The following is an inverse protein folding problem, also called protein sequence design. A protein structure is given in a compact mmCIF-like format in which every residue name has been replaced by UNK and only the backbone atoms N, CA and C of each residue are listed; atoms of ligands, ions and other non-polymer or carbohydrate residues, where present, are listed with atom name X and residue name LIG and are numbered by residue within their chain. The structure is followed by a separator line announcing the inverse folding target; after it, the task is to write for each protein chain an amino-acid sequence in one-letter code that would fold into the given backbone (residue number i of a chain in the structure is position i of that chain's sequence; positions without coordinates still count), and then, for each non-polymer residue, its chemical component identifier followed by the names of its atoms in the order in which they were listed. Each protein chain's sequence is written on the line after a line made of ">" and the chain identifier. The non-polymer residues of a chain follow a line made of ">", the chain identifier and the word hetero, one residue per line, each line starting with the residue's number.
data_IF_195247212363
#
_entry.id   IF_195247212363
#
_cell.length_a   1.000
_cell.length_b   1.000
_cell.length_c   1.000
_cell.angle_alpha   90.00
_cell.angle_beta   90.00
_cell.angle_gamma   90.00
#
_symmetry.space_group_name_H-M   'P 1'
#
loop_
_entity.id
_entity.type
_entity.pdbx_description
1 polymer ?
#
# COMPACT_ATOMS: atom_id res chain seq x y z
N UNK A 1 -3.43 12.21 -17.50
CA UNK A 1 -3.63 11.08 -16.84
C UNK A 1 -2.33 10.35 -17.05
N UNK A 2 -1.42 9.91 -16.52
CA UNK A 2 -0.06 9.44 -16.59
C UNK A 2 -0.16 7.58 -17.40
N UNK A 3 0.18 7.57 -18.42
CA UNK A 3 0.26 6.06 -19.09
C UNK A 3 0.70 5.13 -18.04
N UNK A 4 1.63 5.69 -17.81
CA UNK A 4 3.34 5.52 -16.48
C UNK A 4 2.24 4.01 -15.08
N UNK A 5 1.34 4.74 -14.92
CA UNK A 5 0.62 4.55 -13.72
C UNK A 5 0.33 2.71 -13.88
N UNK A 6 -0.57 2.61 -15.46
CA UNK A 6 -1.20 1.52 -15.62
C UNK A 6 -0.63 0.53 -15.79
N UNK A 7 1.30 0.86 -15.89
CA UNK A 7 2.08 -1.01 -16.20
C UNK A 7 2.65 -0.98 -15.45
N UNK A 8 1.91 -0.79 -13.71
CA UNK A 8 2.70 -1.38 -12.36
C UNK A 8 2.22 -2.78 -12.17
N UNK A 9 0.94 -2.96 -12.53
CA UNK A 9 0.43 -4.40 -12.46
C UNK A 9 1.24 -5.71 -13.27
N UNK A 10 1.44 -5.13 -14.86
CA UNK A 10 1.45 -5.65 -15.85
C UNK A 10 2.86 -6.10 -15.89
N UNK A 11 4.24 -4.91 -15.11
CA UNK A 11 5.42 -4.93 -14.85
C UNK A 11 5.53 -6.05 -14.04
N UNK A 12 4.95 -6.18 -12.97
CA UNK A 12 4.45 -6.66 -11.63
C UNK A 12 4.18 -8.62 -12.03
N UNK A 13 3.64 -8.37 -12.46
CA UNK A 13 3.15 -9.91 -13.35
C UNK A 13 4.71 -10.72 -14.10
N UNK A 14 5.18 -9.54 -14.64
CA UNK A 14 5.85 -9.87 -16.17
C UNK A 14 6.90 -10.50 -15.43
N UNK A 15 7.32 -9.57 -14.10
CA UNK A 15 8.59 -9.63 -13.22
C UNK A 15 8.31 -11.06 -12.68
N UNK A 16 7.18 -11.23 -11.78
CA UNK A 16 6.69 -12.64 -11.12
C UNK A 16 7.20 -14.18 -12.11
N UNK A 17 6.53 -14.18 -13.59
CA UNK A 17 7.18 -14.75 -14.94
C UNK A 17 8.32 -14.96 -14.84
N UNK A 18 9.08 -13.76 -14.98
CA UNK A 18 10.73 -14.03 -15.02
C UNK A 18 11.36 -14.53 -13.48
N UNK A 19 10.88 -14.32 -12.54
CA UNK A 19 11.47 -14.90 -11.14
C UNK A 19 11.10 -16.69 -11.32
N UNK A 20 9.84 -17.22 -11.54
CA UNK A 20 9.03 -18.00 -11.92
C UNK A 20 9.69 -19.10 -13.06
N UNK A 21 10.48 -18.57 -13.74
CA UNK A 21 10.90 -19.39 -15.20
C UNK A 21 12.58 -20.02 -14.23
N UNK A 22 13.08 -18.54 -14.13
CA UNK A 22 14.73 -18.32 -13.19
C UNK A 22 14.08 -19.73 -12.08
N UNK A 23 13.10 -20.15 -11.43
CA UNK A 23 12.69 -20.94 -10.13
C UNK A 23 12.63 -22.41 -10.46
N UNK A 24 12.43 -22.61 -12.14
CA UNK A 24 11.55 -23.66 -12.40
C UNK A 24 12.63 -24.61 -12.53
N UNK A 25 14.01 -24.05 -12.66
CA UNK A 25 15.59 -24.69 -12.68
C UNK A 25 15.43 -25.36 -11.55
N UNK A 26 15.24 -25.05 -10.13
CA UNK A 26 15.13 -25.48 -8.36
C UNK A 26 14.31 -26.32 -8.18
N UNK A 27 14.92 -27.29 -7.77
CA UNK A 27 14.11 -28.15 -6.97
C UNK A 27 13.11 -27.91 -5.89
N UNK A 28 11.79 -28.33 -6.12
CA UNK A 28 10.44 -27.89 -5.51
C UNK A 28 10.46 -27.95 -3.70
N UNK A 29 12.13 -28.51 -3.36
CA UNK A 29 12.13 -28.39 -2.05
C UNK A 29 12.76 -26.67 -1.39
N UNK A 30 12.78 -25.67 -2.88
CA UNK A 30 13.18 -24.60 -2.60
C UNK A 30 12.38 -23.64 -2.40
N UNK A 31 11.16 -23.85 -2.94
CA UNK A 31 10.01 -23.03 -3.20
C UNK A 31 9.11 -22.85 -1.91
N UNK A 32 9.81 -23.42 -0.96
CA UNK A 32 9.28 -23.08 0.40
C UNK A 32 9.81 -22.68 1.78
N UNK A 33 11.33 -22.10 1.04
CA UNK A 33 12.55 -21.24 2.14
C UNK A 33 11.35 -19.74 2.32
N UNK A 34 11.85 -19.32 3.28
CA UNK A 34 11.21 -18.19 4.01
C UNK A 34 12.08 -17.02 3.30
N UNK A 35 12.74 -17.39 2.53
CA UNK A 35 13.64 -16.61 1.40
C UNK A 35 12.85 -16.05 0.09
N UNK A 36 11.80 -17.38 -0.16
CA UNK A 36 10.64 -16.63 -1.18
C UNK A 36 9.57 -16.57 -0.65
N UNK A 37 8.53 -16.38 0.80
CA UNK A 37 7.80 -15.88 1.08
C UNK A 37 8.38 -14.15 1.38
N UNK A 38 9.65 -14.10 1.75
CA UNK A 38 9.74 -12.37 2.17
C UNK A 38 10.06 -11.50 0.48
N UNK A 39 9.90 -12.53 -0.72
CA UNK A 39 9.93 -11.78 -2.05
C UNK A 39 8.39 -12.13 -2.42
N UNK A 40 7.83 -12.83 -1.61
CA UNK A 40 5.88 -12.54 -1.67
C UNK A 40 5.76 -10.96 -1.28
N UNK A 41 6.23 -11.08 0.15
CA UNK A 41 5.71 -10.00 0.91
C UNK A 41 6.19 -8.48 0.33
N UNK A 42 7.48 -8.58 -0.19
CA UNK A 42 8.39 -7.47 -0.97
C UNK A 42 7.15 -6.96 -2.10
N UNK A 43 6.81 -7.88 -3.05
CA UNK A 43 6.22 -8.01 -4.02
C UNK A 43 4.64 -7.20 -3.57
N UNK A 44 3.97 -7.81 -3.41
CA UNK A 44 2.86 -7.37 -2.49
C UNK A 44 3.34 -5.79 -1.82
N UNK A 45 4.20 -5.27 -0.97
CA UNK A 45 3.94 -4.10 -0.68
C UNK A 45 4.51 -3.42 -1.51
N UNK A 46 5.35 -3.73 -2.43
CA UNK A 46 5.52 -2.92 -3.90
C UNK A 46 4.27 -2.44 -4.49
N UNK A 47 3.28 -3.47 -4.75
CA UNK A 47 1.93 -3.00 -5.58
C UNK A 47 1.17 -2.17 -4.84
N UNK A 48 1.53 -1.88 -3.27
CA UNK A 48 0.28 -1.88 -2.43
C UNK A 48 0.76 0.50 -2.10
N UNK A 49 2.08 0.23 -2.35
CA UNK A 49 2.47 1.44 -1.51
C UNK A 49 2.65 2.25 -3.42
N UNK A 50 3.03 1.87 -4.76
CA UNK A 50 2.52 2.44 -5.68
C UNK A 50 0.86 2.71 -5.96
N UNK A 51 -0.05 1.80 -5.91
CA UNK A 51 -1.12 1.39 -6.66
C UNK A 51 -2.14 2.90 -5.01
N UNK A 52 -1.68 3.04 -3.98
CA UNK A 52 -1.68 3.94 -2.81
C UNK A 52 -1.20 5.48 -3.21
N UNK A 53 -0.39 5.72 -4.11
CA UNK A 53 0.14 7.07 -4.78
C UNK A 53 -0.55 7.06 -6.41
N UNK A 54 -1.53 6.34 -7.07
CA UNK A 54 -2.45 6.92 -7.65
C UNK A 54 -3.71 7.50 -7.25
N UNK A 55 -3.95 8.89 -7.42
CA UNK A 55 -4.75 9.45 -6.95
C UNK A 55 -4.98 10.90 -8.24
N UNK A 56 -6.83 10.81 -8.22
CA UNK A 56 -7.79 10.48 -7.26
C UNK A 56 -7.94 9.18 -7.97
N UNK A 57 -8.48 8.04 -6.64
CA UNK A 57 -9.05 6.67 -6.71
C UNK A 57 -10.57 6.88 -6.79
N UNK A 58 -10.90 6.87 -8.45
CA UNK A 58 -11.40 6.76 -9.00
C UNK A 58 -12.50 5.35 -8.59
N UNK A 59 -13.80 5.06 -9.02
CA UNK A 59 -14.09 3.94 -8.92
C UNK A 59 -13.66 2.65 -10.50
N UNK A 60 -13.44 3.58 -11.39
CA UNK A 60 -12.95 2.57 -13.01
C UNK A 60 -11.40 2.51 -12.48
N UNK A 61 -10.63 3.23 -11.19
CA UNK A 61 -9.10 3.00 -11.15
C UNK A 61 -9.06 1.70 -9.61
N UNK A 62 -10.13 1.91 -8.89
CA UNK A 62 -10.31 1.22 -8.47
C UNK A 62 -10.84 -0.46 -9.15
N UNK A 63 -11.77 -0.93 -9.46
CA UNK A 63 -11.82 -1.58 -9.99
C UNK A 63 -10.80 -2.29 -10.78
N UNK A 64 -10.09 -1.45 -11.57
CA UNK A 64 -8.83 -1.89 -12.36
C UNK A 64 -7.52 -2.43 -11.30
N UNK A 65 -6.84 -1.35 -10.36
CA UNK A 65 -6.37 -2.24 -9.09
C UNK A 65 -6.26 -3.27 -8.53
N UNK A 66 -8.22 -3.67 -8.12
CA UNK A 66 -8.37 -4.64 -8.03
C UNK A 66 -7.92 -6.02 -8.90
N UNK A 67 -8.59 -5.90 -9.77
CA UNK A 67 -8.23 -6.95 -10.85
C UNK A 67 -6.97 -7.20 -11.10
N UNK A 68 -5.72 -6.03 -11.19
CA UNK A 68 -4.76 -6.19 -11.10
C UNK A 68 -3.99 -7.31 -9.56
N UNK A 69 -4.63 -6.59 -8.82
CA UNK A 69 -4.02 -7.20 -7.62
C UNK A 69 -4.48 -8.49 -6.88
N UNK A 70 -5.75 -8.75 -7.87
CA UNK A 70 -6.25 -10.09 -7.48
C UNK A 70 -5.20 -11.36 -8.50
N UNK A 71 -5.38 -10.71 -9.56
CA UNK A 71 -3.94 -12.21 -10.67
C UNK A 71 -2.76 -11.89 -10.00
N UNK A 72 -2.26 -10.72 -9.59
CA UNK A 72 -0.93 -10.69 -8.83
C UNK A 72 -1.03 -11.87 -7.98
N UNK A 73 -1.74 -11.70 -6.79
CA UNK A 73 -2.39 -12.56 -5.27
C UNK A 73 -2.46 -13.89 -6.07
N UNK A 74 -2.79 -14.27 -7.32
CA UNK A 74 -3.28 -15.78 -7.89
C UNK A 74 -1.67 -16.01 -8.75
N UNK A 75 -0.92 -15.08 -8.98
CA UNK A 75 0.48 -15.38 -9.73
C UNK A 75 1.62 -15.54 -8.50
N UNK A 76 1.40 -15.68 -7.25
CA UNK A 76 1.72 -15.35 -6.20
C UNK A 76 1.72 -16.76 -5.48
N UNK A 77 0.19 -16.99 -5.25
CA UNK A 77 -0.04 -18.58 -4.84
C UNK A 77 0.24 -19.44 -5.85
N UNK A 78 0.61 -19.57 -7.04
CA UNK A 78 0.65 -20.45 -7.69
C UNK A 78 2.19 -20.67 -8.54
N UNK A 79 2.95 -19.79 -7.53
CA UNK A 79 4.11 -19.38 -8.29
C UNK A 79 5.58 -19.33 -7.60
N UNK A 80 5.08 -18.92 -6.08
CA UNK A 80 6.01 -18.45 -5.28
C UNK A 80 5.46 -19.20 -3.64
N UNK A 81 5.90 -18.76 -2.73
CA UNK A 81 5.79 -19.47 -1.20
C UNK A 81 5.03 -18.16 -1.22
N UNK A 82 3.71 -18.49 -0.19
CA UNK A 82 2.65 -17.78 0.38
C UNK A 82 3.51 -16.26 1.24
N UNK A 83 2.88 -15.08 0.75
CA UNK A 83 2.76 -14.33 2.30
C UNK A 83 3.00 -14.77 3.01
N UNK A 84 4.28 -14.13 4.40
CA UNK A 84 4.02 -14.41 5.94
C UNK A 84 3.39 -13.21 6.22
N UNK A 85 3.34 -11.99 6.32
CA UNK A 85 3.61 -10.54 5.92
C UNK A 85 1.85 -10.58 5.98
N UNK A 86 1.63 -10.54 4.54
CA UNK A 86 -0.19 -10.61 4.34
C UNK A 86 -0.75 -11.67 3.41
N UNK A 87 -0.69 -12.67 4.84
CA UNK A 87 -1.36 -13.67 4.58
C UNK A 87 -2.90 -13.91 4.30
N UNK A 88 -3.79 -12.99 4.47
CA UNK A 88 -5.18 -12.52 3.89
C UNK A 88 -5.45 -12.08 2.90
N UNK A 89 -5.94 -12.57 1.39
CA UNK A 89 -6.13 -12.11 0.10
C UNK A 89 -7.24 -10.77 0.37
N UNK A 90 -8.00 -12.01 1.17
CA UNK A 90 -9.73 -10.92 1.14
C UNK A 90 -9.41 -9.48 1.74
N UNK A 91 -8.79 -9.75 2.37
CA UNK A 91 -8.62 -7.72 3.21
C UNK A 91 -7.46 -7.16 2.24
N UNK A 92 -6.46 -7.43 1.62
CA UNK A 92 -5.32 -6.74 0.64
C UNK A 92 -6.62 -6.51 -0.72
N UNK A 93 -7.52 -7.16 -0.92
CA UNK A 93 -8.49 -7.03 -2.02
C UNK A 93 -9.32 -5.74 -1.55
N UNK A 94 -9.41 -5.77 0.04
CA UNK A 94 -10.64 -4.65 0.70
C UNK A 94 -10.17 -3.41 -0.14
N UNK A 95 -9.08 -3.20 0.25
CA UNK A 95 -8.13 -1.73 -0.20
C UNK A 95 -9.18 -1.44 -1.07
N UNK A 96 -9.21 -1.69 -2.43
CA UNK A 96 -9.46 -1.84 -3.98
C UNK A 96 -10.97 -1.86 -4.07
N UNK A 97 -11.58 -2.62 -3.18
CA UNK A 97 -13.29 -2.85 -3.76
C UNK A 97 -14.28 -1.03 -3.83
N UNK A 98 -14.94 -1.56 -5.17
CA UNK A 98 -15.30 -0.33 -4.93
C UNK A 98 -16.90 -0.48 -4.78
N UNK A 99 -17.52 0.96 -3.94
CA UNK A 99 -18.82 1.28 -3.33
C UNK A 99 -18.14 1.78 -1.67
N UNK A 100 -19.24 2.06 -1.09
CA UNK A 100 -19.26 2.55 0.49
C UNK A 100 -18.51 1.86 1.53
N UNK A 101 -18.29 0.52 1.28
CA UNK A 101 -17.04 -0.01 2.13
C UNK A 101 -15.55 0.75 1.43
N UNK A 102 -15.71 1.26 1.88
CA UNK A 102 -14.68 2.39 2.16
C UNK A 102 -13.55 1.31 2.90
N UNK A 103 -12.27 1.93 2.80
CA UNK A 103 -11.35 1.44 3.51
C UNK A 103 -11.34 1.55 5.14
N UNK A 104 -11.97 2.73 5.81
CA UNK A 104 -12.38 3.40 6.64
C UNK A 104 -13.63 2.11 7.82
N UNK A 105 -14.33 1.32 6.65
CA UNK A 105 -15.10 0.26 7.17
C UNK A 105 -14.56 -0.83 7.50
N UNK A 106 -13.45 -1.56 6.78
CA UNK A 106 -12.54 -2.42 6.55
C UNK A 106 -11.43 -2.62 7.71
N UNK A 107 -11.52 -1.52 8.39
CA UNK A 107 -9.98 -1.31 9.25
C UNK A 107 -10.06 -1.92 10.60
N UNK A 108 -11.62 -2.47 10.68
CA UNK A 108 -12.13 -3.22 12.31
C UNK A 108 -11.42 -4.23 12.58
N UNK A 109 -11.19 -4.78 11.46
CA UNK A 109 -10.13 -6.48 12.03
C UNK A 109 -8.58 -6.14 11.73
N UNK A 110 -7.87 -6.19 12.74
CA UNK A 110 -6.73 -5.76 12.55
C UNK A 110 -5.63 -6.41 12.02
N UNK A 111 -5.79 -7.02 10.53
CA UNK A 111 -5.12 -7.69 9.94
C UNK A 111 -3.92 -7.03 8.91
N UNK A 112 -3.78 -6.35 8.92
CA UNK A 112 -3.03 -5.34 7.92
C UNK A 112 -2.39 -4.37 8.84
N UNK A 113 -0.91 -4.20 8.85
CA UNK A 113 -0.11 -3.11 9.07
C UNK A 113 -0.91 -1.65 8.72
N UNK A 114 -0.98 -1.20 9.94
CA UNK A 114 -1.79 0.15 10.14
C UNK A 114 -1.69 1.49 9.09
N UNK A 115 0.04 0.89 8.53
CA UNK A 115 0.57 1.99 7.83
C UNK A 115 -0.62 1.69 6.36
N UNK A 116 -0.82 0.72 5.76
CA UNK A 116 -1.75 0.16 4.38
C UNK A 116 -2.52 1.38 4.91
N UNK A 117 -3.32 0.65 6.04
CA UNK A 117 -4.92 1.90 6.20
C UNK A 117 -4.90 3.46 6.07
N UNK A 118 -3.31 3.72 6.63
CA UNK A 118 -3.00 5.55 6.22
C UNK A 118 -2.57 6.08 5.46
N UNK A 119 -1.91 4.96 4.41
CA UNK A 119 -1.90 5.18 2.98
C UNK A 119 -2.71 5.09 2.21
N UNK A 120 -3.53 4.31 2.10
CA UNK A 120 -5.21 4.20 1.31
C UNK A 120 -6.20 5.61 1.75
N UNK A 121 -6.28 5.91 2.88
CA UNK A 121 -6.85 6.98 3.45
C UNK A 121 -5.97 8.20 3.09
N UNK A 122 -5.31 8.69 2.52
CA UNK A 122 -4.16 9.49 2.63
C UNK A 122 -4.84 9.45 0.54
N UNK A 123 -4.78 8.15 0.42
CA UNK A 123 -4.72 8.28 -1.58
C UNK A 123 -6.44 9.06 -1.75
N UNK A 124 -7.22 8.24 -0.87
CA UNK A 124 -8.90 8.70 -0.97
C UNK A 124 -8.97 10.33 -0.27
N UNK A 125 -7.94 10.76 0.11
CA UNK A 125 -7.92 12.40 0.80
C UNK A 125 -8.10 12.73 -0.45
N UNK A 126 -8.87 14.57 -0.60
CA UNK A 126 -8.89 15.51 -1.63
C UNK A 126 -7.16 16.02 -1.55
N UNK A 127 -6.93 16.05 -2.83
CA UNK A 127 -5.29 17.07 -3.12
C UNK A 127 -4.77 17.53 -2.07
N UNK A 128 -5.54 18.80 -1.41
CA UNK A 128 -4.84 19.38 -0.19
C UNK A 128 -3.93 18.99 0.47
N UNK A 129 -4.46 17.55 1.04
CA UNK A 129 -3.55 16.45 1.38
C UNK A 129 -2.86 15.77 0.37
N UNK A 130 -1.43 16.14 0.89
CA UNK A 130 0.16 15.97 -0.54
C UNK A 130 0.22 14.75 -0.37
N UNK A 131 0.47 13.55 -1.33
CA UNK A 131 1.15 12.62 -1.55
C UNK A 131 2.02 12.76 -0.55
N UNK A 132 2.15 11.46 -0.26
CA UNK A 132 3.84 11.60 0.84
C UNK A 132 4.70 11.40 -0.06
N UNK A 133 5.10 11.06 -1.23
CA UNK A 133 6.41 11.68 -1.87
C UNK A 133 6.90 12.90 -2.33
N UNK A 134 5.29 13.58 -2.29
CA UNK A 134 5.41 14.90 -2.75
C UNK A 134 6.07 15.78 -1.58
N UNK A 135 5.60 15.23 0.03
CA UNK A 135 6.35 16.24 1.01
C UNK A 135 7.46 16.49 1.16
N UNK A 136 8.11 15.45 0.92
CA UNK A 136 9.64 15.32 0.94
C UNK A 136 10.67 15.79 -0.66
N UNK A 137 9.48 15.99 -1.70
CA UNK A 137 9.71 15.98 -3.41
C UNK A 137 10.76 14.84 -3.76
N UNK A 138 10.54 13.51 -3.42
CA UNK A 138 11.00 12.63 -4.00
C UNK A 138 10.33 12.00 -5.30
N UNK A 139 10.88 11.55 -6.12
CA UNK A 139 10.23 10.62 -7.15
C UNK A 139 8.95 9.72 -6.57
N UNK A 140 8.77 9.05 -7.25
CA UNK A 140 7.92 7.62 -6.56
C UNK A 140 8.69 6.70 -6.71
N UNK A 141 9.79 6.17 -7.31
CA UNK A 141 10.59 5.20 -7.49
C UNK A 141 11.27 5.41 -6.09
N UNK A 142 12.04 6.16 -5.60
CA UNK A 142 12.65 6.24 -4.44
C UNK A 142 12.08 5.95 -3.16
N UNK A 143 10.71 7.01 -3.24
CA UNK A 143 9.45 6.70 -2.12
C UNK A 143 9.26 5.28 -2.04
N UNK A 144 8.44 4.21 -2.65
CA UNK A 144 8.09 3.46 -2.99
C UNK A 144 9.53 2.12 -2.76
N UNK A 145 10.75 2.75 -3.06
CA UNK A 145 12.13 1.59 -2.22
C UNK A 145 11.95 2.09 -0.95
N UNK A 146 12.01 3.03 -0.97
CA UNK A 146 12.26 3.36 0.62
C UNK A 146 11.06 2.84 1.45
N UNK A 147 10.14 2.79 1.56
CA UNK A 147 8.89 2.46 2.08
C UNK A 147 9.05 0.63 2.25
N UNK A 148 9.64 0.24 1.08
CA UNK A 148 10.18 -1.39 1.16
C UNK A 148 11.67 -1.39 1.94
N UNK A 149 12.28 -1.00 2.24
CA UNK A 149 13.20 -0.93 2.83
C UNK A 149 12.96 -0.29 4.33
N UNK A 150 12.08 0.08 5.23
CA UNK A 150 12.24 0.34 6.05
C UNK A 150 10.97 -0.17 6.53
N UNK A 151 10.97 -0.56 8.26
CA UNK A 151 10.60 -1.51 9.08
C UNK A 151 8.85 -0.38 9.20
N UNK A 152 7.68 -1.25 9.35
CA UNK A 152 6.24 -0.67 9.56
C UNK A 152 6.55 0.99 10.38
N UNK A 153 6.79 0.46 11.46
CA UNK A 153 6.94 1.56 12.24
C UNK A 153 7.62 2.70 11.69
N UNK A 154 8.69 2.96 11.06
CA UNK A 154 9.16 4.21 10.18
C UNK A 154 8.60 4.66 9.65
N UNK A 155 7.71 3.95 8.94
CA UNK A 155 6.34 4.18 7.72
C UNK A 155 5.40 5.16 8.54
N UNK A 156 4.74 4.16 9.47
CA UNK A 156 4.31 4.98 10.21
C UNK A 156 4.38 6.93 10.70
N UNK A 157 5.41 6.35 11.32
CA UNK A 157 6.68 7.89 11.92
C UNK A 157 6.68 8.93 10.30
N UNK A 158 7.45 8.52 9.32
CA UNK A 158 6.65 9.43 8.13
C UNK A 158 5.71 9.67 8.14
N UNK A 159 4.91 8.54 8.03
CA UNK A 159 3.15 9.50 7.49
C UNK A 159 2.67 10.59 8.86
N UNK A 160 3.25 9.83 10.10
CA UNK A 160 2.65 10.79 11.28
C UNK A 160 3.68 12.55 11.32
N UNK A 161 4.75 11.93 10.42
CA UNK A 161 5.31 13.65 9.85
C UNK A 161 4.66 14.99 8.98
N UNK A 162 4.18 13.77 8.01
CA UNK A 162 2.99 14.63 6.98
C UNK A 162 1.75 15.10 7.56
N UNK A 163 1.45 13.95 8.13
CA UNK A 163 -0.02 14.47 8.78
C UNK A 163 0.18 16.08 9.85
N UNK A 164 1.40 15.88 10.55
CA UNK A 164 1.89 17.28 11.59
C UNK A 164 1.72 18.56 10.27
N UNK A 165 2.78 18.07 9.34
CA UNK A 165 2.92 18.93 8.20
C UNK A 165 1.71 19.95 7.85
N UNK A 166 0.23 18.73 7.88
CA UNK A 166 -0.89 19.07 7.29
C UNK A 166 -1.77 19.86 8.29
N UNK A 167 -1.57 19.76 9.55
CA UNK A 167 -2.21 20.38 10.45
C UNK A 167 -1.78 21.80 10.45
N UNK A 168 -0.37 21.82 10.55
CA UNK A 168 0.34 22.87 10.41
C UNK A 168 -0.22 24.17 9.32
N UNK A 169 -0.44 23.58 7.97
CA UNK A 169 -0.81 24.29 6.85
C UNK A 169 -2.28 24.63 7.03
N UNK A 170 -3.23 23.88 7.11
CA UNK A 170 -4.58 23.97 7.80
C UNK A 170 -4.84 25.17 8.68
N UNK A 171 -3.77 24.86 9.64
CA UNK A 171 -3.92 26.55 10.72
C UNK A 171 -3.59 27.43 10.36
N UNK A 172 -2.63 27.67 9.66
CA UNK A 172 -1.58 29.01 8.84
C UNK A 172 -2.55 29.45 7.93
N UNK A 173 -2.99 28.33 7.37
CA UNK A 173 -4.51 28.84 6.36
C UNK A 173 -5.84 29.55 7.08
N UNK A 174 -6.09 29.12 8.72
CA UNK A 174 -7.58 29.79 8.69
C UNK A 174 -8.29 28.91 8.72
N UNK A 175 -8.11 27.52 8.08
CA UNK A 175 -9.53 26.81 7.72
C UNK A 175 -9.93 25.92 8.64
N UNK A 176 -10.82 26.05 8.82
CA UNK A 176 -11.88 25.33 10.01
C UNK A 176 -12.25 23.98 9.82
N UNK A 177 -11.60 23.45 8.80
CA UNK A 177 -11.93 22.08 8.57
C UNK A 177 -11.02 21.46 7.31
N UNK A 178 -10.48 20.27 8.77
CA UNK A 178 -9.61 19.12 7.71
C UNK A 178 -10.02 18.02 7.12
N UNK A 179 -9.58 17.84 6.10
CA UNK A 179 -9.77 16.51 5.08
C UNK A 179 -10.66 15.33 5.59
N UNK A 180 -11.83 14.59 5.18
CA UNK A 180 -12.91 13.98 5.68
C UNK A 180 -12.04 12.76 6.22
N UNK A 181 -10.61 12.12 6.23
CA UNK A 181 -10.38 10.69 6.40
C UNK A 181 -8.96 11.69 7.54
N UNK A 182 -9.03 12.29 7.72
CA UNK A 182 -8.43 13.29 9.09
C UNK A 182 -8.15 12.18 10.40
N UNK A 183 -9.20 12.73 11.26
CA UNK A 183 -9.42 11.49 12.08
C UNK A 183 -9.10 10.14 12.31
N UNK A 184 -9.40 9.67 11.36
CA UNK A 184 -8.85 8.09 11.28
C UNK A 184 -7.93 7.95 11.16
N UNK A 185 -6.95 8.50 10.13
CA UNK A 185 -5.56 8.48 10.04
C UNK A 185 -5.06 8.37 11.64
N UNK A 186 -5.42 9.81 12.42
CA UNK A 186 -4.73 10.09 13.59
C UNK A 186 -5.22 8.92 14.20
N UNK A 187 -6.21 8.61 14.07
CA UNK A 187 -6.53 7.19 15.04
C UNK A 187 -5.61 6.17 14.81
N UNK A 188 -5.10 5.66 13.75
CA UNK A 188 -4.32 4.81 13.03
C UNK A 188 -3.00 4.98 13.42
N UNK A 189 -2.57 6.22 13.36
CA UNK A 189 -1.24 6.35 13.90
C UNK A 189 -1.08 6.57 15.13
N UNK A 190 -2.15 6.85 15.89
CA UNK A 190 -1.56 6.69 17.85
C UNK A 190 -1.54 4.97 18.51
N UNK A 191 -2.33 4.09 17.37
CA UNK A 191 -2.77 2.57 17.99
C UNK A 191 -1.31 1.80 16.94
N UNK A 192 -0.62 2.52 15.96
CA UNK A 192 0.17 2.16 15.11
C UNK A 192 1.61 1.99 16.09
N UNK A 193 1.37 3.53 16.86
CA UNK A 193 2.73 4.12 17.76
C UNK A 193 2.47 3.37 18.96
N UNK A 194 1.21 2.83 19.66
CA UNK A 194 0.70 2.21 21.06
C UNK A 194 1.49 0.19 20.63
N UNK A 195 0.74 0.18 19.43
CA UNK A 195 1.33 -1.23 19.56
C UNK A 195 2.37 -1.98 19.63
N UNK A 196 3.59 -1.14 19.50
CA UNK A 196 4.83 -1.09 19.46
C UNK A 196 6.10 -0.75 20.54
N UNK A 197 5.18 -0.26 21.79
CA UNK A 197 5.29 -0.08 23.30
C UNK A 197 5.51 -1.28 23.76
#
# INVERSE_FOLDING_TARGET
>A
MNLQRLLIGMELLAYIGRIEFHLSHFPSTIRHTSALSSISDYIIQVFIVNATLVRPLTDSIREKLYGDLEKLLDAIDSKLSPSVKYPNKAHLLSLFCAGESSVAQNIKDDTLPAWIYIHALIADSPEILVSPHLSVQWPIEQYVRWCCEHSDLEIISFLSGLMTSYTTLVINRHETQYVPHYPKIMELIKKGTETSS
#
